data_IF_980724389618
#
_entry.id   IF_980724389618
#
_cell.length_a   1.000
_cell.length_b   1.000
_cell.length_c   1.000
_cell.angle_alpha   90.00
_cell.angle_beta   90.00
_cell.angle_gamma   90.00
#
_symmetry.space_group_name_H-M   'P 1'
#
loop_
_entity.id
_entity.type
_entity.pdbx_description
1 polymer ?
#
# COMPACT_ATOMS: atom_id res chain seq x y z
N UNK A 1 -13.59 24.68 -24.43
CA UNK A 1 -12.66 23.42 -24.02
C UNK A 1 -13.59 22.58 -24.53
N UNK A 2 -13.35 21.10 -25.02
CA UNK A 2 -13.85 19.90 -25.44
C UNK A 2 -13.73 19.22 -24.05
N UNK A 3 -14.83 17.95 -23.86
CA UNK A 3 -14.96 17.29 -22.95
C UNK A 3 -13.83 16.46 -22.83
N UNK A 4 -13.06 16.38 -23.87
CA UNK A 4 -11.74 15.35 -24.36
C UNK A 4 -10.40 15.95 -23.74
N UNK A 5 -10.52 17.35 -23.52
CA UNK A 5 -9.44 18.33 -22.95
C UNK A 5 -9.64 17.84 -21.21
N UNK A 6 -10.92 18.48 -21.36
CA UNK A 6 -10.73 17.88 -19.51
C UNK A 6 -10.96 16.96 -18.77
N UNK A 7 -11.04 15.64 -19.87
CA UNK A 7 -10.87 14.63 -19.32
C UNK A 7 -9.18 14.10 -19.11
N UNK A 8 -8.61 14.75 -20.12
CA UNK A 8 -7.01 14.36 -20.02
C UNK A 8 -6.34 15.27 -18.73
N UNK A 9 -7.11 16.18 -18.82
CA UNK A 9 -6.66 17.26 -17.58
C UNK A 9 -6.35 16.38 -16.28
N UNK A 10 -7.76 15.75 -15.85
CA UNK A 10 -7.99 15.21 -14.55
C UNK A 10 -7.16 14.32 -14.77
N UNK A 11 -7.11 12.98 -15.76
CA UNK A 11 -5.94 12.08 -15.92
C UNK A 11 -4.50 12.50 -15.51
N UNK A 12 -4.07 13.59 -16.19
CA UNK A 12 -2.67 13.93 -15.81
C UNK A 12 -2.25 14.19 -14.62
N UNK A 13 -2.87 15.28 -13.93
CA UNK A 13 -3.34 15.62 -12.66
C UNK A 13 -3.09 14.32 -11.17
N UNK A 14 -4.31 13.22 -12.12
CA UNK A 14 -4.45 11.99 -10.86
C UNK A 14 -3.09 11.24 -11.19
N UNK A 15 -2.31 10.82 -11.97
CA UNK A 15 -1.03 10.12 -12.76
C UNK A 15 -0.02 10.71 -11.97
N UNK A 16 0.20 12.12 -11.82
CA UNK A 16 1.10 13.39 -11.28
C UNK A 16 1.25 12.88 -9.80
N UNK A 17 -0.34 12.95 -9.19
CA UNK A 17 -0.26 13.08 -7.73
C UNK A 17 0.04 11.27 -7.49
N UNK A 18 -0.15 10.27 -8.22
CA UNK A 18 0.19 8.81 -7.88
C UNK A 18 1.68 9.06 -7.74
N UNK A 19 2.04 9.15 -8.87
CA UNK A 19 3.95 9.28 -9.12
C UNK A 19 4.36 10.16 -7.82
N UNK A 20 4.16 11.07 -7.46
CA UNK A 20 4.39 11.47 -6.37
C UNK A 20 4.70 11.46 -5.31
N UNK A 21 3.28 10.54 -5.08
CA UNK A 21 3.25 9.95 -3.48
C UNK A 21 3.78 9.00 -2.95
N UNK A 22 3.92 8.42 -4.26
CA UNK A 22 4.61 6.42 -4.02
C UNK A 22 5.40 6.71 -3.30
N UNK A 23 6.30 7.30 -3.22
CA UNK A 23 7.76 6.76 -2.28
C UNK A 23 7.36 6.97 -0.98
N UNK A 24 6.30 7.94 -0.49
CA UNK A 24 6.12 7.85 0.84
C UNK A 24 4.81 6.84 1.66
N UNK A 25 4.04 7.04 0.35
CA UNK A 25 3.03 5.57 0.70
C UNK A 25 3.52 4.41 0.74
N UNK A 26 5.09 3.97 -0.02
CA UNK A 26 5.71 2.92 0.21
C UNK A 26 6.43 3.03 1.32
N UNK A 27 6.91 3.60 1.37
CA UNK A 27 7.67 3.85 2.97
C UNK A 27 6.58 3.73 4.14
N UNK A 28 5.42 4.36 4.19
CA UNK A 28 4.55 4.50 5.22
C UNK A 28 3.79 2.92 5.50
N UNK A 29 3.34 1.91 3.95
CA UNK A 29 3.18 0.88 3.86
C UNK A 29 4.23 -0.54 4.32
N UNK A 30 5.08 -0.04 4.47
CA UNK A 30 6.62 -0.59 4.87
C UNK A 30 6.68 -0.95 6.63
N UNK A 31 6.32 0.44 6.91
CA UNK A 31 6.12 1.14 8.38
C UNK A 31 5.60 0.02 8.95
N UNK A 32 4.11 0.25 8.97
CA UNK A 32 3.02 -0.11 9.33
C UNK A 32 3.23 -2.33 9.22
N UNK A 33 3.54 -2.61 8.05
CA UNK A 33 4.37 -3.98 7.80
C UNK A 33 5.30 -4.22 9.55
N UNK A 34 6.29 -3.81 9.42
CA UNK A 34 6.84 -3.87 10.52
C UNK A 34 6.98 -3.50 12.17
N UNK A 35 6.08 -2.45 11.92
CA UNK A 35 5.25 -2.14 13.39
C UNK A 35 4.53 -3.22 13.72
N UNK A 36 3.36 -3.25 12.92
CA UNK A 36 2.21 -4.58 12.92
C UNK A 36 3.38 -6.09 13.35
N UNK A 37 3.77 -6.21 12.99
CA UNK A 37 5.04 -7.66 12.47
C UNK A 37 6.11 -7.27 14.61
N UNK A 38 6.05 -5.94 14.56
CA UNK A 38 6.58 -6.50 15.93
C UNK A 38 5.69 -6.27 17.05
N UNK A 39 4.35 -5.31 17.33
CA UNK A 39 3.20 -5.81 18.14
C UNK A 39 3.03 -7.55 18.20
N UNK A 40 2.84 -7.77 17.03
CA UNK A 40 2.26 -9.55 17.01
C UNK A 40 3.21 -10.61 17.71
N UNK A 41 4.50 -10.04 17.71
CA UNK A 41 5.98 -10.26 18.39
C UNK A 41 5.89 -10.38 19.71
N UNK A 42 5.05 -9.15 19.86
CA UNK A 42 5.03 -9.07 21.81
C UNK A 42 4.05 -9.48 22.21
N UNK A 43 2.87 -9.32 21.43
CA UNK A 43 1.57 -10.48 22.15
C UNK A 43 1.70 -11.93 22.06
N UNK A 44 2.52 -12.33 21.12
CA UNK A 44 2.25 -13.87 20.45
C UNK A 44 3.71 -14.35 20.81
N UNK A 45 4.53 -14.31 21.46
CA UNK A 45 6.01 -14.77 21.83
C UNK A 45 6.06 -16.22 21.45
N UNK A 46 6.99 -16.36 20.79
CA UNK A 46 7.62 -18.24 20.23
C UNK A 46 6.63 -17.95 19.06
N UNK A 47 6.26 -17.35 18.39
CA UNK A 47 5.63 -17.31 16.98
C UNK A 47 6.77 -16.90 16.01
N UNK A 48 6.58 -17.79 14.93
CA UNK A 48 7.99 -17.89 13.81
C UNK A 48 7.98 -16.35 13.22
N UNK A 49 9.03 -15.75 12.63
CA UNK A 49 9.26 -14.80 11.96
C UNK A 49 8.09 -14.45 10.64
N UNK A 50 8.39 -15.57 9.76
CA UNK A 50 7.54 -15.44 8.30
C UNK A 50 5.70 -15.31 8.84
N UNK A 51 5.38 -15.90 9.82
CA UNK A 51 4.10 -16.30 10.30
C UNK A 51 3.62 -14.91 10.62
N UNK A 52 4.21 -13.80 11.62
CA UNK A 52 4.09 -12.97 12.27
C UNK A 52 4.34 -11.84 10.79
N UNK A 53 5.45 -11.97 9.66
CA UNK A 53 5.24 -11.00 8.88
C UNK A 53 4.54 -11.10 7.92
N UNK A 54 3.83 -12.80 7.52
CA UNK A 54 2.55 -12.86 6.69
C UNK A 54 1.30 -12.58 7.12
N UNK A 55 0.89 -12.16 8.57
CA UNK A 55 -0.35 -11.83 9.55
C UNK A 55 -0.10 -10.04 8.95
N UNK A 56 0.89 -9.68 9.58
CA UNK A 56 1.03 -8.37 9.18
C UNK A 56 0.65 -7.54 8.03
N UNK A 57 1.41 -8.72 6.98
CA UNK A 57 1.09 -7.78 5.32
C UNK A 57 -0.46 -8.22 5.29
N UNK A 58 -1.03 -9.18 5.51
CA UNK A 58 -2.43 -9.24 4.90
C UNK A 58 -3.27 -8.12 5.84
N UNK A 59 -2.88 -8.10 7.37
CA UNK A 59 -3.47 -7.01 8.06
C UNK A 59 -3.26 -5.17 6.88
N UNK A 60 -2.13 -5.11 6.93
CA UNK A 60 -2.14 -3.81 6.49
C UNK A 60 -2.45 -3.80 4.97
N UNK A 61 -2.92 -5.21 3.91
CA UNK A 61 -2.86 -5.19 2.62
C UNK A 61 -4.66 -4.80 2.90
N UNK A 62 -5.41 -5.53 3.68
CA UNK A 62 -6.82 -5.00 4.06
C UNK A 62 -7.39 -3.32 4.33
N UNK A 63 -6.22 -3.14 5.28
CA UNK A 63 -6.15 -1.38 5.73
C UNK A 63 -5.72 -0.54 4.45
N UNK A 64 -4.98 -1.04 3.02
CA UNK A 64 -4.76 -0.39 2.18
C UNK A 64 -5.82 -0.69 0.69
N UNK A 65 -6.64 -1.52 0.70
CA UNK A 65 -7.32 -2.42 -0.01
C UNK A 65 -8.77 -1.03 0.52
N UNK A 66 -9.47 -1.65 1.32
CA UNK A 66 -10.37 -0.08 1.94
C UNK A 66 -9.91 0.99 1.95
N UNK A 67 -8.93 1.82 2.23
CA UNK A 67 -8.61 2.93 1.88
C UNK A 67 -8.73 3.04 0.34
N UNK A 68 -8.06 2.33 -0.37
CA UNK A 68 -7.99 2.56 -1.50
C UNK A 68 -9.74 2.41 -2.18
N UNK A 69 -10.49 1.68 -2.03
CA UNK A 69 -11.74 1.89 -2.38
C UNK A 69 -13.01 2.92 -1.47
N UNK A 70 -12.57 3.34 -0.57
CA UNK A 70 -12.95 4.56 0.22
C UNK A 70 -12.56 5.73 -0.81
N UNK A 71 -11.31 6.05 -1.45
CA UNK A 71 -10.67 7.16 -2.11
C UNK A 71 -11.36 7.34 -3.34
N UNK A 72 -11.39 5.68 -4.17
CA UNK A 72 -11.62 6.00 -5.39
C UNK A 72 -12.98 6.10 -5.43
N UNK A 73 -14.27 5.96 -4.40
CA UNK A 73 -15.28 6.83 -4.49
C UNK A 73 -15.40 8.05 -4.92
N UNK A 74 -14.71 8.77 -4.36
CA UNK A 74 -14.68 9.83 -4.31
C UNK A 74 -14.54 10.53 -5.52
N UNK A 75 -15.27 11.85 -5.27
CA UNK A 75 -15.38 12.74 -7.51
C UNK A 75 -14.06 13.24 -7.47
N UNK A 76 -13.24 13.11 -6.36
CA UNK A 76 -11.75 14.37 -6.07
C UNK A 76 -10.80 13.26 -7.02
N UNK A 77 -10.33 14.04 -8.05
CA UNK A 77 -9.04 13.64 -9.06
C UNK A 77 -7.66 13.33 -7.95
N UNK A 78 -7.57 14.00 -7.16
CA UNK A 78 -6.18 13.91 -5.94
C UNK A 78 -6.52 12.31 -5.34
N UNK A 79 -8.28 12.23 -4.56
CA UNK A 79 -8.30 10.86 -3.78
C UNK A 79 -8.06 10.14 -4.62
N UNK A 80 -8.44 10.15 -6.19
CA UNK A 80 -8.36 9.27 -7.08
C UNK A 80 -6.82 8.57 -7.11
N UNK A 81 -5.90 9.76 -7.06
CA UNK A 81 -4.69 9.17 -7.46
C UNK A 81 -3.77 9.02 -6.46
N UNK A 82 -3.98 9.46 -5.37
CA UNK A 82 -4.21 9.00 -3.98
C UNK A 82 -3.95 7.32 -3.50
N UNK A 83 -5.28 6.53 -4.63
CA UNK A 83 -5.98 5.85 -4.57
C UNK A 83 -5.31 4.71 -4.79
N UNK A 84 -4.60 5.34 -6.22
CA UNK A 84 -3.63 4.65 -7.69
C UNK A 84 -2.77 4.28 -6.91
N UNK A 85 -1.77 5.38 -5.94
CA UNK A 85 -0.79 5.29 -5.20
C UNK A 85 -0.52 4.58 -4.14
N UNK A 86 -1.99 4.40 -3.19
CA UNK A 86 -1.46 3.25 -2.55
C UNK A 86 -1.87 2.02 -3.02
N UNK A 87 -2.61 1.48 -3.82
CA UNK A 87 -2.63 0.32 -4.84
C UNK A 87 -1.63 0.11 -4.80
N UNK A 88 -0.79 0.92 -5.93
CA UNK A 88 0.51 0.32 -6.68
C UNK A 88 1.99 0.17 -5.71
N UNK A 89 1.45 1.08 -4.90
CA UNK A 89 3.06 0.77 -3.69
C UNK A 89 3.08 -0.22 -3.26
N UNK A 90 1.48 -0.32 -2.39
CA UNK A 90 1.34 -1.69 -1.25
C UNK A 90 1.57 -3.16 -2.47
N UNK A 91 1.33 -3.10 -3.96
CA UNK A 91 1.46 -4.27 -4.47
C UNK A 91 3.00 -4.03 -4.84
N UNK A 92 3.82 -3.49 -4.84
CA UNK A 92 5.56 -3.62 -4.85
C UNK A 92 5.90 -4.04 -3.45
N UNK A 93 5.50 -3.13 -2.17
CA UNK A 93 5.52 -3.60 -0.95
C UNK A 93 5.93 -5.29 -0.11
N UNK A 94 4.53 -5.82 -0.63
CA UNK A 94 4.10 -7.46 -0.83
C UNK A 94 4.47 -7.77 -1.40
N UNK A 95 4.87 -7.41 -3.10
CA UNK A 95 6.07 -8.53 -3.59
C UNK A 95 7.61 -8.33 -3.09
N UNK A 96 8.09 -7.48 -2.87
CA UNK A 96 9.17 -7.26 -2.35
C UNK A 96 9.00 -8.06 -0.78
N UNK A 97 8.36 -8.05 -0.22
CA UNK A 97 7.72 -8.44 1.50
C UNK A 97 7.71 -10.36 1.28
N UNK A 98 6.87 -10.92 0.41
CA UNK A 98 6.97 -11.97 0.27
C UNK A 98 8.52 -12.68 -0.06
N UNK A 99 9.43 -11.75 -1.04
CA UNK A 99 10.28 -12.24 -1.51
C UNK A 99 11.34 -12.44 -0.30
N UNK A 100 11.22 -11.42 0.22
CA UNK A 100 11.99 -11.09 1.83
C UNK A 100 11.61 -12.40 2.48
N UNK A 101 10.33 -12.73 3.16
CA UNK A 101 9.61 -13.60 3.66
C UNK A 101 10.43 -14.92 3.43
N UNK A 102 9.84 -15.04 2.15
CA UNK A 102 10.30 -16.75 1.73
C UNK A 102 12.12 -16.74 1.74
N UNK A 103 13.04 -15.77 1.44
CA UNK A 103 14.03 -16.02 0.84
C UNK A 103 14.70 -16.32 2.26
N UNK A 104 15.00 -14.92 3.32
CA UNK A 104 15.27 -14.37 4.41
C UNK A 104 14.70 -15.43 5.60
N UNK A 105 13.47 -14.77 6.12
CA UNK A 105 12.80 -15.34 7.22
C UNK A 105 12.51 -16.91 7.25
N UNK A 106 12.73 -17.45 6.02
CA UNK A 106 12.23 -19.03 6.37
C UNK A 106 13.71 -19.94 6.23
N UNK A 107 14.43 -19.54 6.61
CA UNK A 107 15.58 -19.94 6.65
C UNK A 107 16.63 -19.39 7.93
#
# INVERSE_FOLDING_TARGET
>A
MTALARLHGLDTRVWSTATWSSPFVTQLVLALVIVMSWLLGKWFPGTGAVVLFAVSAVVVFLLCTVLSAVLIRSTSPRAYGVALSVAGSFAVALTGGLVYGFWILAW
#
